data_IF_985205125164
#
_entry.id   IF_985205125164
#
_cell.length_a   1.000
_cell.length_b   1.000
_cell.length_c   1.000
_cell.angle_alpha   90.00
_cell.angle_beta   90.00
_cell.angle_gamma   90.00
#
_symmetry.space_group_name_H-M   'P 1'
#
loop_
_entity.id
_entity.type
_entity.pdbx_description
1 polymer ?
#
# COMPACT_ATOMS: atom_id res chain seq x y z
N UNK A 1 -5.96 0.53 16.83
CA UNK A 1 -7.61 1.47 16.46
C UNK A 1 -8.20 0.71 14.63
N UNK A 2 -9.64 0.42 14.82
CA UNK A 2 -10.09 -0.08 13.61
C UNK A 2 -10.27 1.21 12.32
N UNK A 3 -10.40 1.18 11.59
CA UNK A 3 -10.93 2.00 10.11
C UNK A 3 -12.33 1.30 10.16
N UNK A 4 -12.77 2.76 10.54
CA UNK A 4 -14.40 2.77 10.28
C UNK A 4 -15.29 2.87 9.14
N UNK A 5 -16.44 2.69 9.07
CA UNK A 5 -17.29 3.63 7.78
C UNK A 5 -16.75 4.82 7.48
N UNK A 6 -16.72 4.94 6.34
CA UNK A 6 -15.90 6.24 5.87
C UNK A 6 -14.87 6.87 6.55
N UNK A 7 -14.16 6.10 6.72
CA UNK A 7 -12.90 6.37 7.00
C UNK A 7 -11.86 6.04 5.97
N UNK A 8 -10.48 6.75 5.76
CA UNK A 8 -9.13 6.45 4.69
C UNK A 8 -8.12 6.57 5.94
N UNK A 9 -7.36 6.06 4.50
CA UNK A 9 -5.95 5.96 5.58
C UNK A 9 -4.84 6.38 4.59
N UNK A 10 -3.92 6.95 4.51
CA UNK A 10 -2.95 7.13 3.67
C UNK A 10 -1.38 6.24 3.95
N UNK A 11 -1.30 5.94 2.18
CA UNK A 11 -0.37 4.99 2.62
C UNK A 11 1.06 5.41 2.22
N UNK A 12 2.49 4.81 2.27
CA UNK A 12 3.60 5.43 1.92
C UNK A 12 4.23 4.42 2.20
N UNK A 13 4.56 4.32 0.59
CA UNK A 13 5.83 3.14 0.44
C UNK A 13 6.97 3.65 -0.31
N UNK A 14 8.11 3.62 0.78
CA UNK A 14 9.43 4.07 0.74
C UNK A 14 10.25 3.56 0.34
N UNK A 15 11.21 3.89 -0.67
CA UNK A 15 12.20 3.10 -0.92
C UNK A 15 13.94 3.65 -0.70
N UNK A 16 14.80 2.73 -0.33
CA UNK A 16 16.29 3.13 0.00
C UNK A 16 16.75 4.32 -1.31
N UNK A 17 16.29 3.53 -2.55
CA UNK A 17 16.69 4.49 -3.69
C UNK A 17 15.46 4.58 -4.71
N UNK A 18 15.99 5.68 -5.86
CA UNK A 18 14.18 5.67 -6.39
C UNK A 18 14.53 4.01 -7.47
N UNK A 19 12.95 4.29 -7.15
CA UNK A 19 12.47 2.63 -8.07
C UNK A 19 11.89 3.32 -9.30
N UNK A 20 12.24 2.18 -10.50
CA UNK A 20 11.23 2.57 -12.09
C UNK A 20 10.27 1.12 -12.05
N UNK A 21 9.60 1.59 -12.71
CA UNK A 21 8.13 -0.01 -12.90
C UNK A 21 7.82 -0.17 -11.67
N UNK A 22 7.44 0.31 -10.63
CA UNK A 22 6.49 0.73 -9.88
C UNK A 22 5.21 1.25 -9.84
N UNK A 23 3.95 0.23 -9.68
CA UNK A 23 3.03 0.82 -9.53
C UNK A 23 1.86 -0.02 -8.74
N UNK A 24 0.44 0.19 -8.91
CA UNK A 24 -0.35 -0.32 -7.99
C UNK A 24 -0.44 -2.11 -8.15
N UNK A 25 0.07 -2.59 -9.66
CA UNK A 25 0.36 -4.03 -9.20
C UNK A 25 1.04 -4.69 -8.66
N UNK A 26 2.09 -3.88 -8.34
CA UNK A 26 3.09 -4.51 -7.09
C UNK A 26 2.56 -4.02 -5.86
N UNK A 27 1.31 -4.11 -5.49
CA UNK A 27 0.85 -3.46 -4.39
C UNK A 27 -0.72 -4.31 -4.21
N UNK A 28 -0.09 -5.63 -3.37
CA UNK A 28 -1.71 -6.13 -2.87
C UNK A 28 -2.32 -5.00 -1.43
N UNK A 29 -3.23 -4.97 -1.28
CA UNK A 29 -4.10 -4.49 -0.35
C UNK A 29 -5.24 -5.13 0.43
N UNK A 30 -5.32 -5.82 1.12
CA UNK A 30 -6.55 -6.91 2.40
C UNK A 30 -7.75 -6.19 2.36
N UNK A 31 -8.46 -6.32 1.95
CA UNK A 31 -10.12 -5.63 2.78
C UNK A 31 -10.34 -4.41 2.44
N UNK A 32 -9.77 -3.75 1.33
CA UNK A 32 -10.05 -2.23 1.20
C UNK A 32 -9.62 -2.49 -0.66
N UNK A 33 -9.48 -0.72 -0.98
CA UNK A 33 -9.24 -1.02 -2.56
C UNK A 33 -7.81 0.39 -2.44
N UNK A 34 -7.09 0.63 -2.82
CA UNK A 34 -5.84 1.26 -2.95
C UNK A 34 -6.21 2.25 -4.11
N UNK A 35 -5.86 3.78 -3.65
CA UNK A 35 -6.16 4.53 -5.15
C UNK A 35 -4.67 4.54 -5.87
N UNK A 36 -4.74 5.24 -6.82
CA UNK A 36 -3.57 5.12 -7.83
C UNK A 36 -2.40 6.13 -6.96
N UNK A 37 -1.60 5.23 -6.61
CA UNK A 37 0.21 5.35 -6.38
C UNK A 37 0.88 6.36 -7.42
N UNK A 38 1.31 7.56 -6.45
CA UNK A 38 2.10 8.89 -7.22
C UNK A 38 3.00 8.69 -6.38
N UNK A 39 4.13 9.36 -7.02
CA UNK A 39 5.76 9.37 -6.71
C UNK A 39 6.27 10.74 -6.60
N UNK A 40 6.40 12.00 -5.66
CA UNK A 40 7.15 13.56 -6.27
C UNK A 40 8.02 13.82 -6.26
N UNK A 41 9.25 12.74 -5.68
CA UNK A 41 10.47 12.45 -5.41
C UNK A 41 11.40 11.55 -6.41
N UNK A 42 10.40 11.30 -7.72
CA UNK A 42 10.95 10.60 -8.75
C UNK A 42 11.44 8.94 -8.28
N UNK A 43 10.60 8.66 -7.22
CA UNK A 43 10.33 7.47 -6.97
C UNK A 43 10.74 6.98 -6.00
N UNK A 44 11.36 7.42 -5.23
CA UNK A 44 11.75 6.99 -3.82
C UNK A 44 10.62 6.67 -2.89
N UNK A 45 9.38 7.62 -3.07
CA UNK A 45 8.66 7.51 -2.14
C UNK A 45 7.06 7.87 -2.89
N UNK A 46 6.46 6.60 -2.78
CA UNK A 46 5.33 6.32 -3.09
C UNK A 46 4.02 6.54 -2.31
N UNK A 47 2.96 7.38 -2.61
CA UNK A 47 1.52 7.66 -1.90
C UNK A 47 0.51 6.86 -2.32
N UNK A 48 -0.55 6.83 -1.76
CA UNK A 48 -1.82 6.77 -2.20
C UNK A 48 -2.86 6.71 -0.62
N UNK A 49 -4.12 6.82 -1.16
CA UNK A 49 -5.65 6.63 -0.06
C UNK A 49 -5.75 5.21 -0.02
N UNK A 50 -5.81 4.20 1.20
CA UNK A 50 -6.55 3.20 1.42
C UNK A 50 -7.87 3.56 2.28
N UNK A 51 -8.65 2.88 1.38
CA UNK A 51 -9.99 3.01 1.61
C UNK A 51 -11.02 1.47 1.84
N UNK A 52 -11.34 1.25 2.94
CA UNK A 52 -11.37 -0.29 3.80
C UNK A 52 -13.12 -0.28 3.09
N UNK A 53 -13.03 -1.98 2.52
CA UNK A 53 -14.72 -1.98 2.31
C UNK A 53 -15.61 -2.36 3.23
N UNK A 54 -16.93 -2.31 2.86
CA UNK A 54 -17.74 -1.74 3.75
C UNK A 54 -18.54 -2.96 3.63
N UNK A 55 -18.86 -3.19 5.48
CA UNK A 55 -19.81 -4.34 6.30
C UNK A 55 -18.22 -5.70 6.24
N UNK A 56 -17.04 -4.86 6.92
CA UNK A 56 -16.25 -6.02 6.87
C UNK A 56 -15.93 -5.92 8.78
N UNK A 57 -15.32 -6.32 9.21
CA UNK A 57 -14.57 -6.73 10.87
C UNK A 57 -13.63 -7.69 10.96
N UNK A 58 -12.57 -7.45 10.38
CA UNK A 58 -11.26 -8.31 10.53
C UNK A 58 -10.06 -7.37 11.22
N UNK A 59 -9.44 -8.20 12.16
CA UNK A 59 -8.06 -7.83 12.75
C UNK A 59 -6.78 -7.61 12.55
N UNK A 60 -6.51 -8.50 11.54
CA UNK A 60 -5.28 -9.28 10.79
C UNK A 60 -5.33 -8.49 9.31
N UNK A 61 -5.30 -7.55 9.14
CA UNK A 61 -4.78 -7.11 7.64
C UNK A 61 -3.39 -6.61 7.41
N UNK A 62 -2.99 -6.58 6.22
CA UNK A 62 -1.96 -6.59 5.58
C UNK A 62 -2.08 -5.49 4.32
N UNK A 63 -1.01 -4.94 4.01
CA UNK A 63 -0.40 -4.10 3.07
C UNK A 63 1.17 -4.93 2.21
N UNK A 64 0.92 -5.56 1.25
CA UNK A 64 2.36 -5.86 0.89
C UNK A 64 2.64 -5.23 -0.70
N UNK A 65 4.40 -5.61 -0.55
CA UNK A 65 4.52 -5.08 -1.92
C UNK A 65 5.11 -6.55 -2.77
N UNK A 66 5.26 -6.34 -3.75
CA UNK A 66 5.96 -7.78 -4.67
C UNK A 66 7.10 -7.18 -4.82
N UNK A 67 7.91 -8.29 -5.07
CA UNK A 67 9.65 -7.70 -5.69
C UNK A 67 9.73 -7.70 -7.33
N UNK A 68 9.12 -7.46 -7.85
CA UNK A 68 8.77 -6.95 -9.51
C UNK A 68 8.94 -5.74 -10.06
N UNK A 69 9.67 -4.72 -9.36
CA UNK A 69 10.39 -3.44 -10.09
C UNK A 69 11.58 -3.54 -9.54
N UNK A 70 12.39 -2.72 -10.59
CA UNK A 70 14.03 -2.60 -10.28
C UNK A 70 14.16 -1.19 -9.90
N UNK A 71 15.64 -0.89 -9.38
CA UNK A 71 16.22 0.47 -9.35
C UNK A 71 16.59 1.18 -10.60
N UNK A 72 16.78 2.30 -10.89
CA UNK A 72 17.80 3.00 -12.02
C UNK A 72 18.50 2.19 -12.57
N UNK A 73 19.32 1.56 -11.87
CA UNK A 73 20.57 0.83 -12.47
C UNK A 73 20.10 -0.95 -12.66
N UNK A 74 19.04 -1.07 -12.02
CA UNK A 74 18.35 -2.82 -13.12
C UNK A 74 18.65 -3.81 -11.84
N UNK A 75 18.99 -3.44 -10.87
CA UNK A 75 18.69 -4.15 -9.79
C UNK A 75 17.43 -4.60 -9.68
N UNK A 76 17.05 -5.85 -9.31
CA UNK A 76 15.56 -6.02 -8.68
C UNK A 76 15.17 -5.72 -6.97
N UNK A 77 14.28 -5.24 -6.85
CA UNK A 77 13.64 -4.83 -5.85
C UNK A 77 13.31 -6.05 -4.99
N UNK A 78 13.51 -5.82 -3.43
CA UNK A 78 12.76 -6.31 -2.26
C UNK A 78 10.92 -6.48 -2.05
N UNK A 79 10.80 -7.52 -1.75
CA UNK A 79 8.97 -7.49 -0.96
C UNK A 79 9.02 -6.59 0.10
N UNK A 80 8.21 -6.15 0.70
CA UNK A 80 7.81 -5.73 2.05
C UNK A 80 6.25 -6.16 2.51
N UNK A 81 6.01 -5.71 3.88
CA UNK A 81 4.60 -6.20 4.40
C UNK A 81 4.81 -5.02 5.05
N UNK A 82 3.66 -4.21 5.48
CA UNK A 82 3.49 -3.03 6.34
C UNK A 82 3.03 -3.56 7.82
N UNK A 83 3.19 -2.83 8.98
CA UNK A 83 2.10 -3.49 10.05
C UNK A 83 0.73 -3.95 9.72
N UNK A 84 0.42 -4.39 10.89
CA UNK A 84 -0.97 -4.74 10.88
C UNK A 84 -1.75 -3.93 10.77
N UNK A 85 -3.28 -3.81 10.25
CA UNK A 85 -4.30 -2.46 10.24
C UNK A 85 -5.31 -3.56 10.49
N UNK A 86 -6.20 -2.58 11.65
CA UNK A 86 -7.72 -3.22 11.91
C UNK A 86 -9.21 -2.72 10.89
N UNK A 87 -9.98 -3.73 10.63
CA UNK A 87 -10.83 -3.04 10.20
C UNK A 87 -12.23 -3.48 10.92
N UNK A 88 -12.95 -2.14 10.89
CA UNK A 88 -14.36 -2.75 11.49
C UNK A 88 -15.65 -1.53 10.76
N UNK A 89 -16.02 -2.28 9.67
CA UNK A 89 -16.95 -1.07 8.77
C UNK A 89 -18.38 -1.65 9.06
N UNK A 90 -18.76 -2.56 9.89
CA UNK A 90 -19.80 -3.00 10.18
C UNK A 90 -21.00 -2.23 10.65
N UNK A 91 -22.02 -2.06 10.06
CA UNK A 91 -23.05 -0.77 10.15
C UNK A 91 -23.88 -1.57 11.45
#
# INVERSE_FOLDING_TARGET
TALSVGETSLVTITFSEAVVAFDNTDVSVENGTLSALSSTDGGVTWTGTFTPSVNVTDTTNLITVAATYTDTAGNAGTGASSANYQIDTQA
#
